data_IF_944101760429
#
_entry.id   IF_944101760429
#
_cell.length_a   1.000
_cell.length_b   1.000
_cell.length_c   1.000
_cell.angle_alpha   90.00
_cell.angle_beta   90.00
_cell.angle_gamma   90.00
#
_symmetry.space_group_name_H-M   'P 1'
#
loop_
_entity.id
_entity.type
_entity.pdbx_description
1 polymer ?
#
# COMPACT_ATOMS: atom_id res chain seq x y z
N UNK A 1 21.03 -14.18 -6.83
CA UNK A 1 20.07 -13.93 -5.56
C UNK A 1 18.60 -14.32 -6.27
N UNK A 2 17.48 -15.13 -6.09
CA UNK A 2 16.33 -14.79 -5.82
C UNK A 2 15.74 -13.48 -5.46
N UNK A 3 14.74 -12.70 -6.49
CA UNK A 3 14.23 -11.32 -6.16
C UNK A 3 13.00 -11.72 -4.69
N UNK A 4 13.45 -12.14 -3.63
CA UNK A 4 12.85 -12.46 -2.62
C UNK A 4 11.52 -11.20 -3.15
N UNK A 5 9.87 -11.91 -3.10
CA UNK A 5 9.34 -10.55 -2.70
C UNK A 5 8.49 -10.95 -0.97
N UNK A 6 8.95 -9.87 -0.03
CA UNK A 6 8.77 -9.40 0.97
C UNK A 6 8.10 -8.30 1.45
N UNK A 7 7.52 -8.28 2.69
CA UNK A 7 7.09 -7.35 4.01
C UNK A 7 8.05 -6.98 4.48
N UNK A 8 8.18 -5.62 4.91
CA UNK A 8 9.06 -6.15 6.17
C UNK A 8 8.75 -4.32 7.01
N UNK A 9 8.73 -4.24 8.53
CA UNK A 9 8.62 -3.68 9.29
C UNK A 9 9.56 -3.63 10.09
N UNK A 10 10.74 -2.67 10.44
CA UNK A 10 11.38 -1.97 11.04
C UNK A 10 13.08 -2.49 10.87
N UNK A 11 13.16 -3.36 9.73
CA UNK A 11 14.33 -4.01 9.37
C UNK A 11 13.93 -5.18 9.19
N UNK A 12 13.06 -5.75 10.17
CA UNK A 12 12.82 -7.30 9.99
C UNK A 12 11.68 -7.48 8.60
N UNK A 13 11.78 -8.56 7.57
CA UNK A 13 11.62 -8.63 6.61
C UNK A 13 11.04 -10.35 6.60
N UNK A 14 9.70 -10.52 6.23
CA UNK A 14 8.83 -11.41 6.13
C UNK A 14 8.77 -12.16 4.43
N UNK A 15 8.88 -13.39 4.14
CA UNK A 15 9.00 -13.47 2.42
C UNK A 15 7.93 -14.22 2.46
N UNK A 16 7.35 -13.49 1.20
CA UNK A 16 5.69 -14.13 1.16
C UNK A 16 5.61 -15.66 1.09
N UNK A 17 6.77 -16.35 0.43
CA UNK A 17 6.82 -17.72 0.23
C UNK A 17 6.30 -18.38 1.59
N UNK A 18 6.83 -17.77 2.33
CA UNK A 18 6.18 -18.31 3.89
C UNK A 18 5.01 -18.26 4.61
N UNK A 19 4.31 -17.42 3.76
CA UNK A 19 2.43 -17.34 3.95
C UNK A 19 1.78 -17.46 2.74
N UNK A 20 0.83 -18.59 2.84
CA UNK A 20 -0.37 -18.46 1.66
C UNK A 20 -1.28 -17.33 1.71
N UNK A 21 -1.69 -16.54 2.72
CA UNK A 21 -2.71 -16.02 2.70
C UNK A 21 -2.32 -15.06 3.22
N UNK A 22 -1.54 -13.83 2.96
CA UNK A 22 -1.17 -12.40 2.67
C UNK A 22 -2.41 -11.72 2.31
N UNK A 23 -2.78 -10.45 3.26
CA UNK A 23 -3.97 -9.48 2.99
C UNK A 23 -3.53 -8.49 3.57
N UNK A 24 -3.60 -7.43 3.08
CA UNK A 24 -3.16 -5.99 3.01
C UNK A 24 -4.10 -5.07 2.66
N UNK A 25 -4.86 -4.06 4.28
CA UNK A 25 -5.91 -3.13 3.25
C UNK A 25 -5.29 -1.63 3.80
N UNK A 26 -5.54 -0.86 3.08
CA UNK A 26 -5.56 0.78 3.20
C UNK A 26 -6.47 1.35 3.37
N UNK A 27 -7.03 2.04 4.69
CA UNK A 27 -7.60 3.31 4.50
C UNK A 27 -6.60 4.54 4.76
N UNK A 28 -7.38 5.86 4.59
CA UNK A 28 -7.40 7.23 4.28
C UNK A 28 -7.50 7.55 5.75
N UNK A 29 -6.57 7.96 6.61
CA UNK A 29 -6.48 8.78 8.13
C UNK A 29 -6.30 10.14 7.60
N UNK A 30 -7.14 10.91 8.22
CA UNK A 30 -7.86 12.17 7.71
C UNK A 30 -8.74 12.61 8.98
N UNK A 31 -8.22 13.90 9.59
CA UNK A 31 -9.35 14.54 10.03
C UNK A 31 -10.49 15.20 9.28
N UNK A 32 -11.29 14.56 8.91
CA UNK A 32 -12.34 15.91 7.78
C UNK A 32 -13.79 15.57 8.25
N UNK A 33 -14.42 16.48 8.03
CA UNK A 33 -16.13 16.46 7.81
C UNK A 33 -16.89 15.69 7.01
N UNK A 34 -16.88 14.48 6.69
CA UNK A 34 -18.18 13.29 6.80
C UNK A 34 -18.92 12.72 7.54
N UNK A 35 -20.38 12.93 6.68
CA UNK A 35 -20.60 13.81 5.82
C UNK A 35 -20.66 14.96 5.65
N UNK A 36 -20.54 15.93 4.47
CA UNK A 36 -20.40 17.39 4.43
C UNK A 36 -21.34 17.96 5.22
N UNK A 37 -21.02 19.41 5.64
CA UNK A 37 -21.71 20.12 6.61
C UNK A 37 -22.60 21.21 5.81
N UNK A 38 -23.71 21.17 5.79
CA UNK A 38 -24.80 21.98 4.84
C UNK A 38 -25.21 23.12 5.43
N UNK A 39 -24.78 24.17 4.70
CA UNK A 39 -25.16 25.69 4.83
C UNK A 39 -26.35 25.82 4.49
N UNK A 40 -26.67 26.93 5.04
CA UNK A 40 -28.18 27.23 5.59
C UNK A 40 -29.02 27.65 4.01
N UNK A 41 -27.84 27.73 2.68
CA UNK A 41 -28.51 28.08 1.15
C UNK A 41 -28.01 26.81 0.66
N UNK A 42 -27.95 25.63 1.22
CA UNK A 42 -28.00 24.23 0.69
C UNK A 42 -26.95 23.79 0.43
N UNK A 43 -25.55 24.34 0.57
CA UNK A 43 -24.57 24.14 -0.26
C UNK A 43 -23.75 22.69 0.87
N UNK A 44 -22.88 21.95 0.89
CA UNK A 44 -22.03 21.35 1.28
C UNK A 44 -20.36 21.67 1.27
N UNK A 45 -20.20 21.58 2.46
CA UNK A 45 -18.62 21.73 2.38
C UNK A 45 -17.97 20.92 3.76
N UNK A 46 -16.91 20.01 3.10
CA UNK A 46 -16.04 20.00 3.72
C UNK A 46 -15.02 20.43 4.89
N UNK A 47 -14.58 20.57 6.25
CA UNK A 47 -13.63 20.85 6.81
C UNK A 47 -12.79 19.95 6.69
N UNK A 48 -10.99 20.13 6.92
CA UNK A 48 -10.32 19.14 7.23
C UNK A 48 -9.28 19.49 7.68
N UNK A 49 -8.81 19.80 8.50
CA UNK A 49 -7.96 19.80 9.30
C UNK A 49 -6.40 19.20 9.12
N UNK A 50 -6.33 17.70 8.99
CA UNK A 50 -4.92 17.55 8.64
C UNK A 50 -5.57 15.87 7.37
N UNK A 51 -4.96 15.60 6.75
CA UNK A 51 -5.41 13.80 6.08
C UNK A 51 -3.93 13.48 5.26
N UNK A 52 -4.56 12.69 4.12
CA UNK A 52 -3.75 12.05 3.28
C UNK A 52 -2.93 10.98 3.97
N UNK A 53 -3.28 10.45 5.22
CA UNK A 53 -2.09 9.67 5.84
C UNK A 53 -2.70 8.18 6.09
N UNK A 54 -1.43 7.10 5.60
CA UNK A 54 -2.26 6.06 5.41
C UNK A 54 -2.39 5.33 6.70
N UNK A 55 -3.56 4.58 7.19
CA UNK A 55 -3.42 3.40 7.93
C UNK A 55 -3.83 2.02 7.12
N UNK A 56 -3.38 1.07 7.40
CA UNK A 56 -3.15 -0.34 7.04
C UNK A 56 -3.18 -1.41 8.20
N UNK A 57 -3.67 -2.37 7.97
CA UNK A 57 -3.46 -3.80 8.29
C UNK A 57 -3.18 -4.68 7.64
N UNK A 58 -2.11 -5.15 8.39
CA UNK A 58 -1.56 -6.48 7.47
C UNK A 58 -1.77 -8.15 7.96
N UNK A 59 -2.08 -8.90 7.14
CA UNK A 59 -2.89 -10.28 7.66
C UNK A 59 -1.85 -11.51 6.91
N UNK A 60 -0.86 -12.28 7.86
CA UNK A 60 -0.66 -13.25 7.27
C UNK A 60 -0.89 -14.81 7.97
N UNK A 61 -1.21 -15.52 7.13
CA UNK A 61 -0.55 -17.32 7.61
C UNK A 61 -0.21 -18.31 7.03
N UNK A 62 0.64 -18.95 7.43
CA UNK A 62 2.11 -19.83 6.63
C UNK A 62 2.16 -20.65 7.86
N UNK A 63 3.75 -21.31 7.46
CA UNK A 63 4.37 -22.18 7.96
C UNK A 63 5.51 -21.39 9.10
N UNK A 64 5.60 -19.89 8.80
CA UNK A 64 6.52 -19.19 9.53
C UNK A 64 6.10 -18.34 10.33
N UNK A 65 6.18 -17.68 11.85
CA UNK A 65 6.35 -16.60 12.44
C UNK A 65 6.63 -15.31 11.95
N UNK A 66 5.88 -14.29 12.72
CA UNK A 66 6.26 -12.90 11.79
C UNK A 66 7.43 -12.49 12.47
N UNK A 67 7.85 -13.21 13.49
CA UNK A 67 9.45 -12.78 13.92
C UNK A 67 9.42 -11.14 14.42
N UNK A 68 8.33 -10.96 14.81
CA UNK A 68 8.27 -8.85 15.21
C UNK A 68 8.07 -8.79 16.46
N UNK A 69 8.03 -9.94 17.36
CA UNK A 69 7.83 -9.08 18.98
C UNK A 69 8.89 -8.49 19.35
N UNK A 70 10.15 -8.99 19.27
CA UNK A 70 11.38 -7.77 19.38
C UNK A 70 11.81 -6.50 19.21
N UNK A 71 10.79 -6.26 18.22
CA UNK A 71 10.81 -4.05 17.50
C UNK A 71 10.62 -3.90 18.52
N UNK A 72 10.62 -2.45 18.89
CA UNK A 72 10.61 -1.23 20.08
C UNK A 72 9.43 -0.51 18.76
N UNK A 73 8.28 -0.67 19.65
CA UNK A 73 6.76 -0.10 18.79
C UNK A 73 6.96 1.21 19.74
N UNK A 74 7.11 1.79 20.35
CA UNK A 74 7.57 3.06 21.00
C UNK A 74 8.15 3.89 20.19
N UNK A 75 8.96 3.31 18.87
CA UNK A 75 9.83 4.11 17.70
C UNK A 75 8.86 3.96 16.83
N UNK A 76 8.68 5.19 15.74
CA UNK A 76 8.58 5.51 14.57
C UNK A 76 9.55 4.23 13.71
N UNK A 77 9.22 3.62 12.72
CA UNK A 77 9.64 2.15 12.32
C UNK A 77 9.06 2.50 10.42
N UNK A 78 10.20 2.14 9.22
CA UNK A 78 10.17 1.93 8.12
C UNK A 78 9.30 1.21 8.22
N UNK A 79 8.16 0.67 7.08
CA UNK A 79 7.36 -0.18 6.79
C UNK A 79 7.01 -0.37 5.23
N UNK A 80 7.41 -1.40 5.04
CA UNK A 80 7.42 -1.93 3.15
C UNK A 80 6.42 -2.23 3.04
N UNK A 81 5.50 -1.99 2.68
CA UNK A 81 3.75 -2.45 2.23
C UNK A 81 4.29 -3.32 0.94
N UNK A 82 3.33 -4.66 0.88
CA UNK A 82 3.75 -5.71 0.33
C UNK A 82 2.19 -5.50 -0.82
N UNK A 83 0.94 -5.05 -0.47
CA UNK A 83 -0.07 -4.81 -1.36
C UNK A 83 0.38 -3.37 -2.24
N UNK A 84 0.05 -3.52 -3.39
CA UNK A 84 0.27 -2.53 -4.01
C UNK A 84 -1.13 -1.34 -3.97
N UNK A 85 -0.97 0.13 -4.17
CA UNK A 85 -1.67 0.99 -4.01
C UNK A 85 -2.04 1.45 -5.91
N UNK A 86 -3.01 1.83 -6.27
CA UNK A 86 -3.35 2.72 -7.94
C UNK A 86 -3.89 3.68 -7.96
N UNK A 87 -3.02 4.41 -8.66
CA UNK A 87 -3.93 5.90 -8.73
C UNK A 87 -4.38 5.81 -10.65
N UNK A 88 -5.38 5.93 -10.96
CA UNK A 88 -5.84 6.20 -12.36
C UNK A 88 -6.31 7.76 -12.68
N UNK A 89 -5.89 7.58 -14.03
CA UNK A 89 -5.96 9.28 -14.70
C UNK A 89 -6.44 8.68 -16.08
N UNK A 90 -6.61 9.84 -16.66
CA UNK A 90 -6.95 9.75 -18.11
C UNK A 90 -6.00 10.22 -18.91
N UNK A 91 -4.85 11.24 -18.54
CA UNK A 91 -3.30 11.20 -18.97
C UNK A 91 -2.63 10.15 -18.68
N UNK A 92 -1.58 9.95 -19.43
CA UNK A 92 -0.15 9.09 -19.12
C UNK A 92 0.71 9.08 -18.50
N UNK A 93 0.81 10.66 -18.25
CA UNK A 93 1.27 11.14 -17.11
C UNK A 93 0.67 11.02 -15.77
N UNK A 94 1.14 10.57 -14.90
CA UNK A 94 0.70 10.43 -13.41
C UNK A 94 1.48 10.62 -12.02
N UNK A 95 1.29 11.38 -11.17
CA UNK A 95 1.89 11.61 -10.29
C UNK A 95 1.56 10.71 -9.60
N UNK A 96 2.86 10.25 -8.22
CA UNK A 96 2.73 9.12 -7.87
C UNK A 96 3.66 9.30 -6.37
N UNK A 97 3.38 8.99 -4.84
CA UNK A 97 3.95 9.89 -4.29
C UNK A 97 5.43 8.79 -4.15
N UNK A 98 6.27 10.15 -3.47
CA UNK A 98 7.79 9.45 -3.17
C UNK A 98 7.90 8.30 -2.52
N UNK A 99 6.92 8.73 -1.22
CA UNK A 99 7.25 7.47 0.10
C UNK A 99 6.52 5.79 -1.03
N UNK A 100 7.44 5.46 -2.03
CA UNK A 100 7.40 4.18 -2.30
C UNK A 100 8.96 3.75 -2.47
N UNK A 101 8.14 2.06 -2.91
CA UNK A 101 9.55 0.71 -2.80
C UNK A 101 10.01 1.44 -3.86
N UNK A 102 11.77 1.57 -4.14
CA UNK A 102 12.37 1.55 -5.32
C UNK A 102 13.68 -0.38 -5.60
N UNK A 103 13.14 -1.40 -5.16
CA UNK A 103 13.38 -2.56 -5.23
C UNK A 103 12.76 -3.22 -6.97
N UNK A 104 13.88 -3.86 -7.48
CA UNK A 104 13.08 -4.31 -9.03
C UNK A 104 11.92 -4.78 -8.94
N UNK A 105 11.31 -6.06 -8.13
CA UNK A 105 10.34 -6.20 -8.41
C UNK A 105 9.25 -5.21 -7.98
N UNK A 106 9.25 -4.28 -7.36
CA UNK A 106 8.42 -3.38 -6.39
C UNK A 106 8.35 -1.90 -7.35
N UNK A 107 9.31 -1.42 -8.54
CA UNK A 107 9.28 -0.58 -9.41
C UNK A 107 7.50 -0.27 -9.85
N UNK A 108 7.50 0.82 -9.56
CA UNK A 108 5.68 1.10 -10.43
C UNK A 108 5.65 0.54 -11.81
N UNK A 109 4.44 -0.13 -11.96
CA UNK A 109 4.16 -0.45 -12.77
C UNK A 109 2.71 -0.01 -13.69
N UNK A 110 2.65 0.22 -14.44
CA UNK A 110 2.01 0.90 -15.78
C UNK A 110 0.98 0.08 -16.64
N UNK A 111 -0.75 0.66 -16.67
CA UNK A 111 -0.93 -0.11 -17.40
C UNK A 111 -2.02 1.17 -18.28
N UNK A 112 -2.66 0.88 -19.36
CA UNK A 112 -3.87 1.47 -20.00
C UNK A 112 -5.01 0.37 -20.06
N UNK A 113 -6.10 1.76 -19.82
CA UNK A 113 -7.77 0.83 -20.20
C UNK A 113 -8.26 1.15 -21.91
N UNK A 114 -8.02 -0.04 -22.45
CA UNK A 114 -8.41 -0.38 -24.23
C UNK A 114 -9.52 -0.71 -23.79
N UNK A 115 -10.58 -0.77 -24.58
CA UNK A 115 -11.98 -1.28 -24.61
C UNK A 115 -12.83 -1.69 -23.43
N UNK A 116 -12.54 -1.44 -21.95
CA UNK A 116 -13.07 -1.84 -20.61
C UNK A 116 -11.75 -2.34 -20.36
N UNK A 117 -10.31 -2.90 -20.77
CA UNK A 117 -9.87 -3.83 -20.01
C UNK A 117 -8.44 -2.94 -20.08
N UNK A 118 -7.94 -3.85 -18.96
CA UNK A 118 -6.42 -3.37 -18.63
C UNK A 118 -5.50 -4.09 -19.81
N UNK A 119 -4.82 -3.32 -20.19
CA UNK A 119 -3.98 -3.45 -21.31
C UNK A 119 -2.35 -3.33 -20.31
N UNK A 120 -1.71 -3.90 -19.93
CA UNK A 120 -0.13 -3.53 -19.29
C UNK A 120 0.87 -3.03 -20.46
N UNK A 121 1.44 -1.92 -19.78
CA UNK A 121 2.26 -1.05 -20.83
C UNK A 121 3.32 -0.37 -19.77
N UNK A 122 4.56 -0.28 -20.66
CA UNK A 122 5.78 0.12 -20.04
C UNK A 122 5.68 1.46 -19.43
N UNK A 123 5.98 1.41 -18.29
CA UNK A 123 6.09 3.29 -17.47
C UNK A 123 7.98 3.32 -17.39
N UNK A 124 7.92 4.47 -17.84
CA UNK A 124 9.50 5.32 -17.10
C UNK A 124 8.71 6.40 -15.94
N UNK A 125 9.81 6.75 -15.06
CA UNK A 125 10.09 7.39 -13.75
C UNK A 125 10.84 8.66 -14.50
N UNK A 126 10.07 10.10 -13.43
CA UNK A 126 10.91 11.06 -13.88
C UNK A 126 10.12 11.99 -12.30
N UNK A 127 11.19 12.25 -11.90
CA UNK A 127 11.06 12.07 -10.17
C UNK A 127 9.99 11.34 -9.69
N UNK A 128 8.55 12.11 -9.49
CA UNK A 128 7.20 11.59 -8.84
C UNK A 128 6.44 11.54 -10.17
N UNK A 129 6.85 11.64 -11.06
CA UNK A 129 5.85 11.19 -12.22
C UNK A 129 5.97 10.12 -13.05
N UNK A 130 5.21 9.47 -12.85
CA UNK A 130 5.14 7.81 -13.76
C UNK A 130 4.16 8.04 -15.07
N UNK A 131 5.16 8.04 -16.12
CA UNK A 131 4.59 8.29 -17.38
C UNK A 131 4.78 6.95 -18.20
N UNK A 132 3.62 6.28 -18.60
CA UNK A 132 2.81 5.25 -19.09
C UNK A 132 2.85 5.86 -20.52
N UNK A 133 3.53 4.51 -21.08
CA UNK A 133 3.86 4.25 -22.47
C UNK A 133 2.29 4.33 -23.05
N UNK A 134 2.37 5.21 -24.56
CA UNK A 134 0.55 5.67 -24.98
C UNK A 134 0.43 3.70 -25.42
N UNK A 135 -0.87 4.02 -25.61
CA UNK A 135 -1.76 2.62 -25.84
C UNK A 135 -2.97 3.26 -27.23
N UNK A 136 -2.95 2.61 -28.31
CA UNK A 136 -3.80 3.27 -28.94
C UNK A 136 -5.27 2.91 -28.24
N UNK A 137 -6.00 3.90 -28.75
CA UNK A 137 -7.38 3.67 -28.39
C UNK A 137 -7.89 3.79 -26.26
N UNK A 138 -6.78 3.65 -26.08
CA UNK A 138 -6.52 3.71 -24.86
C UNK A 138 -7.73 4.98 -24.04
N UNK A 139 -8.65 4.65 -23.05
CA UNK A 139 -9.59 5.89 -22.38
C UNK A 139 -8.69 6.24 -20.83
N UNK A 140 -8.13 5.56 -20.40
CA UNK A 140 -7.49 5.97 -19.27
C UNK A 140 -5.89 5.05 -18.56
N UNK A 141 -5.41 5.31 -18.19
CA UNK A 141 -4.29 4.64 -17.79
C UNK A 141 -4.11 4.21 -16.28
N UNK A 142 -3.54 3.93 -15.68
CA UNK A 142 -3.35 3.79 -14.44
C UNK A 142 -1.58 3.29 -13.90
N UNK A 143 -1.48 3.53 -12.64
CA UNK A 143 -0.29 3.16 -12.16
C UNK A 143 0.03 2.31 -10.82
N UNK A 144 0.23 1.25 -10.62
CA UNK A 144 0.18 0.20 -9.61
C UNK A 144 1.46 0.96 -8.75
N UNK A 145 2.02 1.11 -7.30
CA UNK A 145 2.95 1.75 -6.71
C UNK A 145 3.11 1.13 -5.08
N UNK A 146 4.14 1.07 -4.87
CA UNK A 146 4.21 0.28 -3.19
C UNK A 146 4.53 0.97 -2.31
N UNK A 147 3.77 1.04 -1.63
CA UNK A 147 4.30 2.43 -0.40
C UNK A 147 5.73 2.07 0.51
N UNK A 148 6.67 2.84 0.60
CA UNK A 148 7.21 2.54 2.06
C UNK A 148 7.29 3.91 2.50
N UNK A 149 6.65 3.48 3.72
CA UNK A 149 6.00 4.96 4.52
C UNK A 149 6.51 4.22 6.34
N UNK A 150 7.01 5.74 7.50
CA UNK A 150 7.26 5.80 8.48
C UNK A 150 5.89 5.50 8.71
N UNK A 151 6.23 4.64 10.37
CA UNK A 151 4.76 4.60 10.66
C UNK A 151 4.47 4.32 12.41
N UNK A 152 3.70 4.16 12.97
CA UNK A 152 3.93 3.80 14.61
C UNK A 152 2.69 2.83 14.35
N UNK A 153 3.38 1.62 14.69
CA UNK A 153 2.90 0.08 14.27
C UNK A 153 1.84 -0.05 15.92
N UNK A 154 1.27 -0.99 16.08
CA UNK A 154 1.06 -1.90 17.25
C UNK A 154 1.37 -3.21 17.28
N UNK A 155 2.13 -3.47 18.43
CA UNK A 155 2.83 -5.13 18.49
C UNK A 155 1.70 -5.93 17.73
N UNK A 156 2.34 -7.28 16.99
CA UNK A 156 1.90 -7.72 16.17
C UNK A 156 0.95 -9.08 17.10
N UNK A 157 -0.01 -9.23 16.75
CA UNK A 157 -0.97 -10.25 17.11
C UNK A 157 -0.81 -11.48 16.27
N UNK A 158 -0.42 -12.55 17.47
CA UNK A 158 0.18 -13.86 16.80
C UNK A 158 -1.38 -14.90 17.10
N UNK A 159 -1.99 -15.79 15.98
CA UNK A 159 -2.17 -16.71 16.31
C UNK A 159 -1.57 -17.96 15.81
N UNK A 160 -1.17 -19.17 16.74
CA UNK A 160 -0.96 -20.31 16.36
C UNK A 160 -1.63 -21.60 16.77
N UNK A 161 -1.67 -22.06 15.36
CA UNK A 161 -2.89 -23.51 15.21
C UNK A 161 -1.84 -24.79 15.44
N UNK A 162 -1.51 -25.50 16.28
CA UNK A 162 -0.61 -27.12 15.93
C UNK A 162 -1.22 -27.88 15.46
N UNK A 163 -2.53 -28.28 15.59
CA UNK A 163 -3.00 -29.10 14.42
C UNK A 163 -2.90 -29.11 13.23
N UNK A 164 -2.51 -28.31 13.15
CA UNK A 164 -2.43 -27.98 11.48
C UNK A 164 -1.25 -27.05 11.07
N UNK A 165 -0.15 -27.20 11.69
CA UNK A 165 1.28 -26.52 11.79
C UNK A 165 1.03 -25.06 10.95
N UNK A 166 -0.16 -24.19 11.39
CA UNK A 166 -0.02 -23.02 10.67
C UNK A 166 0.03 -21.47 12.04
N UNK A 167 0.74 -20.29 12.06
CA UNK A 167 0.99 -19.60 12.09
C UNK A 167 0.25 -18.13 11.66
N UNK A 168 -0.21 -17.54 12.52
CA UNK A 168 -1.22 -16.50 11.69
C UNK A 168 -0.42 -15.30 12.53
N UNK A 169 -0.90 -14.41 12.06
CA UNK A 169 -0.36 -12.91 12.46
C UNK A 169 -0.96 -11.60 11.50
N UNK A 170 -1.13 -10.56 12.67
CA UNK A 170 -1.83 -9.05 12.55
C UNK A 170 -0.79 -8.34 12.89
N UNK A 171 -0.64 -7.28 12.04
CA UNK A 171 -0.24 -5.88 12.63
C UNK A 171 -1.15 -4.75 11.81
N UNK A 172 -1.13 -3.69 12.12
CA UNK A 172 -2.08 -2.28 12.13
C UNK A 172 -0.79 -0.85 12.44
N UNK A 173 -0.81 -0.46 11.20
CA UNK A 173 0.15 0.49 10.95
C UNK A 173 -0.27 1.91 10.83
N UNK A 174 0.01 3.01 11.44
CA UNK A 174 -0.69 4.36 10.74
C UNK A 174 0.95 5.09 10.75
N UNK A 175 0.36 5.83 9.29
CA UNK A 175 1.41 6.55 8.86
C UNK A 175 1.64 7.70 9.60
N UNK A 176 2.92 8.65 10.02
CA UNK A 176 2.93 9.66 10.60
C UNK A 176 2.97 11.06 9.82
#
# INVERSE_FOLDING_TARGET
MSTQNYFELGGVAIPYEAHLDISQTYDVLQASTWPPVRMMNGDAKVQTAWGNKIKTTITGRGWMPSAWDGLDYKQPMLLKCAGGRVIGSQSNAISIPSARRSEAFYLPHGYAIVGGRKVESPVSMAGDTATVTVVAAATGYGVIYYPEITVYAKASQTDINLAVAEFGWQIEAEEI
#
